data_IF_628788695890
#
_entry.id   IF_628788695890
#
_cell.length_a   1.000
_cell.length_b   1.000
_cell.length_c   1.000
_cell.angle_alpha   90.00
_cell.angle_beta   90.00
_cell.angle_gamma   90.00
#
_symmetry.space_group_name_H-M   'P 1'
#
loop_
_entity.id
_entity.type
_entity.pdbx_description
1 polymer ?
#
# COMPACT_ATOMS: atom_id res chain seq x y z
N UNK A 1 -16.30 7.86 8.51
CA UNK A 1 -14.86 7.54 9.19
C UNK A 1 -14.01 7.78 8.39
N UNK A 2 -12.46 8.31 9.16
CA UNK A 2 -11.35 8.94 8.73
C UNK A 2 -10.26 8.79 7.90
N UNK A 3 -9.91 9.36 7.11
CA UNK A 3 -8.77 8.53 6.29
C UNK A 3 -7.50 9.46 6.76
N UNK A 4 -6.66 9.23 7.28
CA UNK A 4 -5.47 10.19 6.98
C UNK A 4 -4.54 10.21 6.16
N UNK A 5 -4.24 11.25 5.51
CA UNK A 5 -3.31 11.19 4.32
C UNK A 5 -1.77 12.07 5.11
N UNK A 6 -1.08 11.78 4.37
CA UNK A 6 -0.10 12.63 4.34
C UNK A 6 1.44 11.79 3.80
N UNK A 7 2.93 11.59 3.96
CA UNK A 7 3.71 11.01 4.35
C UNK A 7 4.02 10.16 5.66
N UNK A 8 4.48 9.05 5.27
CA UNK A 8 3.58 8.22 6.35
C UNK A 8 3.69 8.44 7.39
N UNK A 9 2.56 8.64 7.72
CA UNK A 9 2.19 9.43 8.89
C UNK A 9 2.93 8.45 10.58
N UNK A 10 2.33 7.60 10.39
CA UNK A 10 2.68 6.60 11.76
C UNK A 10 4.47 6.23 12.11
N UNK A 11 5.20 6.45 10.68
CA UNK A 11 6.00 5.93 10.77
C UNK A 11 6.97 6.93 11.43
N UNK A 12 6.31 8.32 10.69
CA UNK A 12 6.69 9.53 11.07
C UNK A 12 6.60 10.20 12.59
N UNK A 13 5.34 9.50 13.15
CA UNK A 13 4.79 10.33 14.24
C UNK A 13 4.55 8.67 15.26
N UNK A 14 5.15 8.03 15.73
CA UNK A 14 5.45 6.85 16.58
C UNK A 14 4.27 7.14 18.06
N UNK A 15 3.38 6.08 18.22
CA UNK A 15 1.92 5.99 18.96
C UNK A 15 0.61 6.98 18.24
N UNK A 16 1.13 7.53 17.74
CA UNK A 16 -0.41 7.92 16.31
C UNK A 16 -1.61 7.28 16.08
N UNK A 17 -1.45 5.84 15.92
CA UNK A 17 -2.01 5.10 16.04
C UNK A 17 -3.01 4.39 16.88
N UNK A 18 -2.32 4.13 17.89
CA UNK A 18 -2.97 4.15 18.95
C UNK A 18 -3.34 5.51 20.31
N UNK A 19 -3.10 6.42 19.81
CA UNK A 19 -3.95 7.98 20.24
C UNK A 19 -5.08 8.16 19.16
N UNK A 20 -4.77 8.13 18.10
CA UNK A 20 -6.64 8.07 17.65
C UNK A 20 -7.24 6.72 17.82
N UNK A 21 -6.95 5.83 18.24
CA UNK A 21 -7.93 4.68 18.45
C UNK A 21 -8.56 5.01 19.76
N UNK A 22 -7.87 5.99 20.16
CA UNK A 22 -8.18 6.06 21.83
C UNK A 22 -8.95 7.30 21.67
N UNK A 23 -8.83 8.47 20.81
CA UNK A 23 -9.50 9.39 20.66
C UNK A 23 -10.68 9.67 20.08
N UNK A 24 -10.62 8.58 19.04
CA UNK A 24 -11.96 8.81 17.46
C UNK A 24 -12.71 7.79 17.85
N UNK A 25 -13.93 7.98 18.71
CA UNK A 25 -15.13 7.05 18.39
C UNK A 25 -15.67 6.19 17.04
N UNK A 26 -14.95 6.95 15.81
CA UNK A 26 -15.25 6.22 14.37
C UNK A 26 -14.22 5.55 13.98
N UNK A 27 -14.60 4.69 13.15
CA UNK A 27 -13.60 4.13 11.82
C UNK A 27 -12.94 5.04 11.64
N UNK A 28 -11.30 4.85 11.55
CA UNK A 28 -10.12 5.24 10.68
C UNK A 28 -9.14 4.03 10.23
N UNK A 29 -8.25 5.31 9.51
CA UNK A 29 -6.75 4.13 9.07
C UNK A 29 -6.10 5.52 8.17
N UNK A 30 -4.64 4.85 8.33
CA UNK A 30 -3.97 5.33 7.59
C UNK A 30 -3.59 4.85 6.44
N UNK A 31 -2.55 5.45 5.21
CA UNK A 31 -2.05 4.43 4.08
C UNK A 31 -1.45 2.51 5.17
N UNK A 32 -0.34 3.18 5.71
CA UNK A 32 0.32 1.52 6.12
C UNK A 32 -0.64 0.57 7.01
N UNK A 33 -1.36 1.26 7.61
CA UNK A 33 -2.39 0.47 8.12
C UNK A 33 -3.38 -0.76 7.20
N UNK A 34 -4.13 0.60 6.43
CA UNK A 34 -4.92 -0.16 5.29
C UNK A 34 -4.45 -1.35 4.77
N UNK A 35 -2.80 -1.07 4.07
CA UNK A 35 -2.48 -1.88 3.22
C UNK A 35 -2.08 -2.98 3.75
N UNK A 36 -1.66 -3.09 5.58
CA UNK A 36 -1.36 -3.93 5.78
C UNK A 36 -2.59 -4.92 6.11
N UNK A 37 -3.35 -4.40 6.35
CA UNK A 37 -5.12 -4.96 6.49
C UNK A 37 -5.33 -5.84 4.97
N UNK A 38 -5.12 -4.80 3.96
CA UNK A 38 -5.19 -5.74 2.34
C UNK A 38 -4.31 -6.96 1.92
N UNK A 39 -2.95 -6.73 2.37
CA UNK A 39 -2.31 -7.72 2.27
C UNK A 39 -2.50 -9.23 3.32
N UNK A 40 -2.77 -8.81 4.21
CA UNK A 40 -3.53 -10.03 5.40
C UNK A 40 -4.76 -10.94 5.40
N UNK A 41 -5.56 -10.10 4.54
CA UNK A 41 -6.79 -10.72 3.52
C UNK A 41 -5.94 -11.97 2.31
N UNK A 42 -5.29 -11.54 1.62
CA UNK A 42 -4.61 -12.39 0.74
C UNK A 42 -2.94 -13.22 1.59
N UNK A 43 -3.22 -12.60 2.77
CA UNK A 43 -2.00 -13.85 3.05
C UNK A 43 -0.11 -13.52 2.49
N UNK A 44 -0.52 -12.36 2.20
CA UNK A 44 0.75 -11.89 1.38
C UNK A 44 1.72 -11.52 2.76
N UNK A 45 2.96 -11.91 2.90
CA UNK A 45 3.70 -11.86 4.06
C UNK A 45 5.17 -10.84 3.68
N UNK A 46 5.69 -11.39 2.29
CA UNK A 46 6.84 -10.87 1.57
C UNK A 46 6.67 -9.82 0.89
N UNK A 47 6.62 -8.73 0.76
CA UNK A 47 6.08 -8.19 0.07
C UNK A 47 7.12 -6.81 -1.15
N UNK A 48 7.38 -6.44 -2.54
CA UNK A 48 8.04 -5.49 -3.12
C UNK A 48 7.53 -4.40 -2.69
N UNK A 49 8.08 -3.62 -2.30
CA UNK A 49 7.84 -1.77 -1.58
C UNK A 49 8.40 -1.00 -2.48
N UNK A 50 7.15 -0.37 -3.60
CA UNK A 50 7.45 0.47 -4.23
C UNK A 50 6.76 2.10 -3.47
N UNK A 51 7.85 3.29 -3.24
CA UNK A 51 7.56 4.42 -2.99
C UNK A 51 7.94 5.47 -3.83
N UNK A 52 7.49 6.22 -4.13
CA UNK A 52 7.93 7.95 -3.96
C UNK A 52 9.26 8.15 -3.01
N UNK A 53 9.55 7.57 -2.09
CA UNK A 53 10.64 8.44 -1.11
C UNK A 53 12.01 8.03 -1.14
N UNK A 54 12.78 8.27 -0.15
CA UNK A 54 14.28 8.15 -0.14
C UNK A 54 14.22 7.29 0.53
N UNK A 55 15.50 6.58 0.71
CA UNK A 55 16.22 5.25 1.29
C UNK A 55 15.88 5.24 2.89
N UNK A 56 15.95 6.27 3.03
CA UNK A 56 16.06 6.54 4.96
C UNK A 56 14.60 5.98 5.17
N UNK A 57 13.71 7.00 4.04
CA UNK A 57 12.27 6.78 4.69
C UNK A 57 11.94 5.37 4.52
N UNK A 58 12.32 4.73 3.25
CA UNK A 58 11.83 3.47 2.83
C UNK A 58 12.24 2.31 4.31
N UNK A 59 13.15 2.91 4.71
CA UNK A 59 13.89 1.57 5.69
C UNK A 59 12.62 1.64 6.96
N UNK A 60 12.66 2.83 7.31
CA UNK A 60 11.28 3.13 7.92
C UNK A 60 9.60 2.64 7.98
N UNK A 61 9.64 2.73 6.95
CA UNK A 61 8.32 1.86 6.52
C UNK A 61 8.66 -0.03 6.29
N UNK A 62 9.44 -0.44 5.97
CA UNK A 62 10.37 -1.67 6.11
C UNK A 62 9.96 -2.18 7.34
N UNK A 63 10.82 -1.42 8.75
CA UNK A 63 10.87 -1.76 9.84
C UNK A 63 9.49 -1.67 10.06
N UNK A 64 8.37 -0.75 10.66
CA UNK A 64 6.97 -0.97 10.59
C UNK A 64 6.20 -1.80 10.01
N UNK A 65 6.06 -2.05 8.71
CA UNK A 65 5.92 -3.91 8.06
C UNK A 65 6.45 -4.69 9.01
N UNK A 66 7.42 -4.78 9.16
CA UNK A 66 8.54 -5.77 9.62
C UNK A 66 7.65 -6.20 11.26
N UNK A 67 7.80 -5.08 11.97
CA UNK A 67 6.75 -5.32 13.11
C UNK A 67 5.33 -5.39 12.99
N UNK A 68 4.73 -5.46 12.42
CA UNK A 68 3.62 -5.91 11.95
C UNK A 68 3.17 -7.31 11.35
N UNK A 69 4.37 -7.92 11.09
CA UNK A 69 4.10 -9.20 10.54
C UNK A 69 4.55 -9.49 8.71
N UNK A 70 5.00 -8.36 8.45
CA UNK A 70 4.95 -8.24 6.77
C UNK A 70 6.48 -7.94 6.54
N UNK A 71 7.50 -8.96 6.14
CA UNK A 71 8.77 -8.20 5.65
C UNK A 71 8.54 -7.55 3.94
N UNK A 72 9.44 -6.42 3.66
CA UNK A 72 9.50 -5.74 2.36
C UNK A 72 10.47 -5.64 2.43
N UNK A 73 11.00 -5.41 1.10
CA UNK A 73 12.03 -4.97 0.29
C UNK A 73 11.66 -3.89 -0.63
N UNK A 74 12.56 -2.89 -0.36
CA UNK A 74 12.53 -1.59 -1.33
C UNK A 74 13.57 -0.98 -2.29
N UNK A 75 13.82 -1.83 -2.63
CA UNK A 75 15.18 -1.41 -4.25
C UNK A 75 15.60 -0.65 -4.45
N UNK A 76 14.61 0.25 -4.71
CA UNK A 76 14.56 1.84 -5.73
C UNK A 76 14.06 2.84 -4.72
N UNK A 77 14.79 3.58 -3.75
CA UNK A 77 14.68 4.76 -3.60
C UNK A 77 14.75 6.19 -4.38
N UNK A 78 13.78 6.92 -4.29
CA UNK A 78 13.57 7.98 -4.97
C UNK A 78 14.44 9.55 -4.24
N UNK A 79 15.30 9.99 -4.63
CA UNK A 79 16.06 11.47 -4.11
C UNK A 79 15.08 12.91 -4.00
N UNK A 80 13.94 12.73 -5.09
CA UNK A 80 13.56 13.58 -5.37
C UNK A 80 12.27 13.44 -5.62
N UNK A 81 11.25 13.91 -4.74
CA UNK A 81 10.00 13.06 -4.91
C UNK A 81 9.19 14.40 -6.44
N UNK A 82 9.51 14.67 -7.41
CA UNK A 82 9.60 15.44 -8.53
C UNK A 82 9.37 14.06 -9.39
N UNK A 83 10.48 13.29 -9.56
CA UNK A 83 10.50 11.90 -10.41
C UNK A 83 9.48 11.13 -10.30
N UNK A 84 8.93 10.40 -9.26
CA UNK A 84 7.73 9.78 -9.42
C UNK A 84 6.93 10.28 -9.49
N UNK A 85 6.16 11.79 -9.37
CA UNK A 85 5.25 12.55 -9.84
C UNK A 85 5.46 12.66 -11.02
N UNK A 86 6.29 12.62 -12.14
CA UNK A 86 5.95 13.15 -13.45
C UNK A 86 5.87 11.54 -14.01
N UNK A 87 6.37 10.57 -13.55
CA UNK A 87 5.82 8.86 -14.57
C UNK A 87 4.56 9.11 -14.59
N UNK A 88 4.37 8.70 -15.81
CA UNK A 88 3.25 7.99 -16.79
C UNK A 88 3.33 6.53 -16.57
N UNK A 89 1.83 6.49 -16.39
CA UNK A 89 1.20 4.70 -16.11
C UNK A 89 2.34 3.90 -16.86
N UNK A 90 2.72 4.12 -18.00
CA UNK A 90 3.81 2.74 -18.35
C UNK A 90 5.08 2.81 -17.56
N UNK A 91 5.95 3.88 -17.43
CA UNK A 91 6.73 4.03 -16.67
C UNK A 91 6.82 3.77 -15.20
N UNK A 92 5.62 3.51 -14.78
CA UNK A 92 5.16 2.75 -13.40
C UNK A 92 5.35 1.13 -13.18
N UNK A 93 4.37 0.82 -14.80
CA UNK A 93 4.86 -0.77 -14.64
C UNK A 93 6.29 -1.26 -15.38
N UNK A 94 6.99 -0.20 -15.83
CA UNK A 94 8.44 -0.32 -16.32
C UNK A 94 9.04 -0.51 -15.10
N UNK A 95 8.93 0.28 -14.45
CA UNK A 95 9.16 0.35 -12.93
C UNK A 95 9.41 -0.87 -12.07
N UNK A 96 7.62 -1.48 -11.76
CA UNK A 96 7.41 -2.39 -11.46
C UNK A 96 8.00 -3.81 -12.06
N UNK A 97 8.18 -4.06 -13.31
CA UNK A 97 8.57 -4.81 -14.06
C UNK A 97 10.36 -5.59 -13.68
N UNK A 98 10.42 -3.92 -13.40
CA UNK A 98 12.76 -4.30 -13.49
C UNK A 98 12.56 -4.49 -12.01
N UNK A 99 11.87 -4.04 -10.71
CA UNK A 99 12.10 -4.15 -10.08
C UNK A 99 11.69 -5.25 -9.04
N UNK A 100 10.83 -6.28 -9.87
CA UNK A 100 9.97 -7.45 -9.48
C UNK A 100 11.38 -8.71 -9.88
N UNK A 101 11.57 -8.10 -11.44
CA UNK A 101 13.05 -8.86 -11.64
C UNK A 101 13.97 -9.12 -10.83
N UNK A 102 14.38 -8.01 -10.11
CA UNK A 102 15.75 -7.84 -9.86
C UNK A 102 15.85 -8.26 -7.65
N UNK A 103 14.87 -8.77 -7.31
CA UNK A 103 14.49 -9.18 -6.43
C UNK A 103 14.38 -10.60 -5.96
N UNK A 104 14.58 -10.94 -4.68
CA UNK A 104 14.20 -12.46 -4.45
C UNK A 104 12.72 -12.94 -4.31
N UNK A 105 12.09 -14.20 -4.45
CA UNK A 105 10.68 -14.41 -4.60
C UNK A 105 9.43 -13.28 -3.68
N UNK A 106 8.75 -12.65 -4.29
CA UNK A 106 8.10 -11.87 -3.07
C UNK A 106 6.77 -12.60 -3.26
N UNK A 107 5.67 -12.51 -2.22
CA UNK A 107 4.19 -12.58 -2.71
C UNK A 107 3.37 -11.44 -3.69
N UNK A 108 3.67 -10.08 -3.28
CA UNK A 108 2.67 -9.41 -3.75
C UNK A 108 3.89 -8.01 -4.11
N UNK A 109 2.87 -7.05 -4.93
CA UNK A 109 3.94 -5.42 -5.05
C UNK A 109 2.64 -4.66 -3.96
N UNK A 110 3.13 -3.71 -3.33
CA UNK A 110 2.89 -2.80 -2.47
C UNK A 110 3.59 -1.54 -2.85
N UNK A 111 2.32 -0.39 -3.25
CA UNK A 111 2.14 0.68 -3.72
C UNK A 111 2.24 1.32 -2.61
N UNK A 112 3.57 2.27 -2.06
CA UNK A 112 3.01 3.10 -0.28
C UNK A 112 3.49 4.64 -0.96
N UNK A 113 2.54 5.81 -1.10
CA UNK A 113 2.90 6.89 -1.50
C UNK A 113 2.02 7.11 -3.13
N UNK A 114 1.01 8.37 -2.44
CA UNK A 114 0.08 9.09 -3.52
C UNK A 114 0.41 9.31 -4.41
N UNK A 115 1.95 9.53 -5.04
CA UNK A 115 2.77 10.26 -5.73
C UNK A 115 2.96 9.44 -6.83
N UNK A 116 3.66 8.15 -6.59
CA UNK A 116 4.25 7.05 -7.73
C UNK A 116 2.40 6.20 -7.73
N UNK A 117 1.80 6.76 -8.88
CA UNK A 117 0.56 6.70 -8.65
C UNK A 117 0.20 5.28 -10.14
N UNK A 118 -0.26 4.49 -9.43
CA UNK A 118 0.07 2.67 -10.36
C UNK A 118 -1.65 2.59 -10.60
N UNK A 119 -2.37 3.42 -10.10
CA UNK A 119 -3.85 3.38 -10.51
C UNK A 119 -4.42 2.93 -12.22
N UNK A 120 -3.90 3.75 -13.07
CA UNK A 120 -3.82 3.54 -14.51
C UNK A 120 -3.48 1.99 -15.21
N UNK A 121 -2.57 2.05 -14.32
CA UNK A 121 -1.59 0.12 -15.12
C UNK A 121 -1.97 -0.71 -13.77
N UNK A 122 -2.99 -1.02 -12.73
CA UNK A 122 -2.67 -1.55 -11.50
C UNK A 122 -3.16 -2.63 -11.62
N UNK A 123 -4.48 -3.04 -12.56
CA UNK A 123 -4.50 -4.34 -13.22
C UNK A 123 -3.91 -4.62 -14.13
N UNK A 124 -3.53 -4.13 -15.28
CA UNK A 124 -2.05 -3.92 -16.06
C UNK A 124 -1.03 -4.76 -15.46
N UNK A 125 -0.74 -4.33 -14.60
CA UNK A 125 0.55 -5.09 -13.46
C UNK A 125 0.18 -6.41 -12.84
N UNK A 126 -0.99 -6.60 -12.28
CA UNK A 126 -1.52 -7.74 -12.12
C UNK A 126 -1.65 -9.08 -12.82
N UNK A 127 -2.30 -8.75 -14.40
CA UNK A 127 -1.82 -9.39 -15.34
C UNK A 127 -1.21 -9.85 -15.85
N UNK A 128 -0.06 -9.02 -16.19
CA UNK A 128 1.33 -9.05 -17.02
C UNK A 128 2.04 -9.68 -15.80
N UNK A 129 2.17 -9.09 -14.61
CA UNK A 129 3.01 -9.94 -13.39
C UNK A 129 2.93 -11.10 -12.76
N UNK A 130 1.65 -11.66 -12.88
CA UNK A 130 0.84 -12.92 -12.26
C UNK A 130 0.70 -12.62 -10.75
N UNK A 131 0.70 -10.89 -9.87
CA UNK A 131 1.11 -10.85 -8.86
C UNK A 131 -0.18 -9.83 -7.98
N UNK A 132 -0.36 -10.10 -6.76
CA UNK A 132 -1.61 -9.29 -6.45
C UNK A 132 -0.81 -8.27 -6.07
N UNK A 133 -1.97 -6.69 -6.24
CA UNK A 133 -0.80 -5.55 -6.01
C UNK A 133 -1.81 -4.59 -5.20
N UNK A 134 -1.78 -4.45 -4.06
CA UNK A 134 -1.81 -3.28 -2.82
C UNK A 134 -1.31 -2.22 -3.28
N UNK A 135 -2.07 -0.87 -3.49
CA UNK A 135 -1.98 0.32 -3.83
C UNK A 135 -2.71 1.18 -2.37
N UNK A 136 -1.92 2.33 -1.74
CA UNK A 136 -2.32 2.67 -0.74
C UNK A 136 -3.41 3.65 -0.55
N UNK A 137 -3.93 3.89 -1.77
CA UNK A 137 -5.11 5.09 -1.93
C UNK A 137 -6.68 3.99 -2.46
N UNK A 138 -6.35 2.83 -3.26
CA UNK A 138 -7.47 1.37 -3.12
C UNK A 138 -7.77 1.10 -2.01
N UNK A 139 -6.40 1.07 -0.93
CA UNK A 139 -6.25 0.01 0.08
C UNK A 139 -7.17 1.01 1.38
N UNK A 140 -7.20 2.44 1.19
CA UNK A 140 -7.64 2.87 2.24
C UNK A 140 -9.21 3.27 2.05
N UNK A 141 -9.77 3.49 0.77
CA UNK A 141 -10.49 3.89 0.72
C UNK A 141 -12.10 2.29 0.86
N UNK A 142 -10.97 0.87 0.49
CA UNK A 142 -11.49 -0.50 0.74
C UNK A 142 -11.74 -0.54 2.55
N UNK A 143 -10.47 0.02 2.86
CA UNK A 143 -10.60 -0.47 4.28
C UNK A 143 -11.79 0.10 5.05
N UNK A 144 -11.70 1.80 4.97
CA UNK A 144 -12.54 2.35 5.66
C UNK A 144 -14.34 2.62 5.53
N UNK A 145 -15.01 2.01 4.13
CA UNK A 145 -16.06 1.62 3.65
C UNK A 145 -16.58 0.78 4.19
N UNK A 146 -15.15 -0.78 4.35
CA UNK A 146 -15.69 -2.24 4.91
C UNK A 146 -15.94 -1.82 6.01
N UNK A 147 -15.26 -1.35 6.84
CA UNK A 147 -15.30 -0.51 8.27
C UNK A 147 -16.68 -0.12 8.37
N UNK A 148 -17.13 0.59 7.68
CA UNK A 148 -18.64 1.32 7.62
C UNK A 148 -20.09 0.33 7.54
N UNK A 149 -19.27 -1.18 6.81
CA UNK A 149 -20.37 -2.06 6.65
C UNK A 149 -20.80 -1.81 5.08
N UNK A 150 -20.19 -1.29 4.10
CA UNK A 150 -20.15 -0.47 2.90
C UNK A 150 -18.99 -1.65 1.77
N UNK A 151 -19.77 -1.75 0.50
CA UNK A 151 -19.20 -2.79 -0.16
C UNK A 151 -19.54 -2.04 -1.92
N UNK A 152 -18.23 -1.78 -2.85
CA UNK A 152 -18.45 -1.20 -3.54
C UNK A 152 -17.47 -2.05 -4.92
N UNK A 153 -17.75 -2.90 -5.19
CA UNK A 153 -16.72 -3.45 -6.30
C UNK A 153 -16.57 -2.99 -7.38
N UNK A 154 -15.28 -2.82 -7.77
CA UNK A 154 -15.06 -1.93 -8.82
C UNK A 154 -14.17 -2.87 -9.86
N UNK A 155 -14.38 -2.59 -11.19
CA UNK A 155 -12.66 -3.10 -11.76
C UNK A 155 -12.31 -2.31 -12.56
N UNK A 156 -11.32 -1.95 -13.14
CA UNK A 156 -10.09 -1.17 -13.62
C UNK A 156 -8.84 -0.52 -12.31
N UNK A 157 -9.52 -1.12 -11.15
CA UNK A 157 -8.53 -0.57 -9.96
C UNK A 157 -8.38 -1.38 -9.27
N UNK A 158 -7.94 -3.02 -9.58
CA UNK A 158 -7.12 -4.01 -9.05
C UNK A 158 -7.51 -4.55 -8.47
N UNK A 159 -7.13 -6.24 -8.03
CA UNK A 159 -8.13 -7.27 -7.69
C UNK A 159 -8.57 -6.89 -6.12
N UNK A 160 -8.14 -6.36 -5.07
CA UNK A 160 -8.53 -5.58 -4.21
C UNK A 160 -9.95 -5.06 -3.98
N UNK A 161 -10.03 -3.86 -5.02
CA UNK A 161 -11.63 -3.02 -4.85
C UNK A 161 -12.71 -4.24 -6.04
N UNK A 162 -11.85 -4.80 -6.95
CA UNK A 162 -12.84 -5.67 -7.64
C UNK A 162 -13.62 -6.76 -7.12
N UNK A 163 -12.45 -7.73 -5.91
CA UNK A 163 -13.16 -8.51 -4.95
C UNK A 163 -14.20 -8.28 -3.44
N UNK A 164 -13.33 -7.17 -3.63
CA UNK A 164 -13.68 -6.67 -2.26
C UNK A 164 -13.84 -7.17 -1.10
N UNK A 165 -12.67 -7.59 -0.61
CA UNK A 165 -12.80 -8.87 0.42
C UNK A 165 -13.10 -8.50 1.84
N UNK A 166 -13.25 -8.57 2.76
CA UNK A 166 -13.89 -8.35 4.06
C UNK A 166 -12.69 -8.45 4.80
N UNK A 167 -12.31 -7.26 5.33
CA UNK A 167 -10.72 -7.27 6.56
C UNK A 167 -11.14 -8.02 7.47
N UNK A 168 -10.17 -8.62 7.53
CA UNK A 168 -9.63 -9.24 8.91
C UNK A 168 -9.61 -8.58 10.21
N UNK A 169 -10.42 -8.49 11.26
CA UNK A 169 -10.15 -8.16 12.55
C UNK A 169 -8.64 -8.06 13.10
N UNK A 170 -7.88 -6.86 13.44
CA UNK A 170 -6.87 -7.09 14.14
C UNK A 170 -7.10 -7.75 15.27
N UNK A 171 -6.68 -9.01 15.57
CA UNK A 171 -6.10 -9.76 16.86
C UNK A 171 -5.08 -9.08 17.43
#
# INVERSE_FOLDING_TARGET
GVILTGAPTEVLNPGLYGDLEAALPIPFTTALHACVAALRVYSMKRVLLLTPFDARLNDLICQHLGNVGVSAVAPHPFQELGVPKGMSADEVLELTRKNIAAVAKVDAVYFQGAVLDPIKVLEKIEAELDMTVIASNPAMLWYILSRLKLAYPMTGYGRLLREWPEPKEPH
#
